data_IF_940837866778
#
_entry.id   IF_940837866778
#
_cell.length_a   1.000
_cell.length_b   1.000
_cell.length_c   1.000
_cell.angle_alpha   90.00
_cell.angle_beta   90.00
_cell.angle_gamma   90.00
#
_symmetry.space_group_name_H-M   'P 1'
#
loop_
_entity.id
_entity.type
_entity.pdbx_description
1 polymer ?
#
# COMPACT_ATOMS: atom_id res chain seq x y z
N UNK A 1 -16.06 21.92 18.26
CA UNK A 1 -16.94 23.15 17.08
C UNK A 1 -16.36 22.67 15.95
N UNK A 2 -17.17 22.61 14.77
CA UNK A 2 -16.65 22.00 13.35
C UNK A 2 -15.14 22.61 12.70
N UNK A 3 -15.57 23.84 12.61
CA UNK A 3 -14.13 24.76 12.52
C UNK A 3 -12.62 24.33 12.91
N UNK A 4 -12.82 23.50 13.94
CA UNK A 4 -11.49 23.36 14.80
C UNK A 4 -11.02 22.23 13.60
N UNK A 5 -12.02 20.89 14.05
CA UNK A 5 -12.15 19.80 13.35
C UNK A 5 -11.43 19.98 11.35
N UNK A 6 -11.76 20.48 11.18
CA UNK A 6 -11.61 21.07 9.69
C UNK A 6 -9.93 21.63 9.45
N UNK A 7 -9.68 22.64 10.45
CA UNK A 7 -8.33 23.09 10.39
C UNK A 7 -7.33 22.23 10.89
N UNK A 8 -7.43 21.24 11.29
CA UNK A 8 -6.89 20.19 12.46
C UNK A 8 -6.40 18.57 10.70
N UNK A 9 -7.45 19.03 10.34
CA UNK A 9 -7.72 18.29 9.27
C UNK A 9 -6.80 18.71 7.97
N UNK A 10 -6.87 19.76 7.83
CA UNK A 10 -5.95 20.20 6.76
C UNK A 10 -4.41 20.26 7.11
N UNK A 11 -4.32 20.50 8.37
CA UNK A 11 -2.91 20.82 8.58
C UNK A 11 -2.23 18.93 8.55
N UNK A 12 -3.03 17.56 8.96
CA UNK A 12 -2.75 16.72 8.86
C UNK A 12 -2.60 15.83 7.85
N UNK A 13 -3.31 16.78 6.70
CA UNK A 13 -3.64 16.74 5.12
C UNK A 13 -2.00 17.20 4.69
N UNK A 14 -1.55 18.49 4.69
CA UNK A 14 -0.31 19.14 4.66
C UNK A 14 1.12 18.84 4.76
N UNK A 15 0.53 18.39 6.74
CA UNK A 15 1.91 17.65 7.11
C UNK A 15 2.01 16.04 6.34
N UNK A 16 1.08 15.56 5.74
CA UNK A 16 1.19 14.26 5.28
C UNK A 16 1.85 14.32 3.57
N UNK A 17 1.39 15.32 3.15
CA UNK A 17 1.54 16.22 1.87
C UNK A 17 3.14 16.18 1.91
N UNK A 18 3.92 17.14 2.54
CA UNK A 18 4.91 17.30 3.09
C UNK A 18 5.95 16.31 3.18
N UNK A 19 5.46 15.66 4.10
CA UNK A 19 6.38 14.44 4.18
C UNK A 19 6.46 13.49 3.18
N UNK A 20 5.64 12.92 2.32
CA UNK A 20 5.31 12.21 0.67
C UNK A 20 6.63 13.25 -0.24
N UNK A 21 6.47 14.05 -0.44
CA UNK A 21 7.11 15.17 -0.83
C UNK A 21 8.56 14.84 -0.73
N UNK A 22 9.26 14.55 0.74
CA UNK A 22 9.99 14.62 1.17
C UNK A 22 10.67 13.49 1.18
N UNK A 23 10.25 12.62 1.04
CA UNK A 23 10.22 11.31 1.01
C UNK A 23 10.51 10.80 -0.42
N UNK A 24 9.57 10.95 -1.60
CA UNK A 24 9.96 10.71 -3.26
C UNK A 24 11.23 11.80 -3.00
N UNK A 25 11.03 12.99 -2.82
CA UNK A 25 12.53 13.79 -3.15
C UNK A 25 13.60 12.66 -2.99
N UNK A 26 13.78 11.82 -1.51
CA UNK A 26 15.50 10.88 -1.02
C UNK A 26 14.75 10.29 -1.90
N UNK A 27 14.02 9.04 -2.58
CA UNK A 27 14.02 7.75 -2.90
C UNK A 27 14.44 8.15 -4.64
N UNK A 28 13.95 9.62 -5.11
CA UNK A 28 14.50 9.95 -6.09
C UNK A 28 15.81 10.46 -6.46
N UNK A 29 16.84 10.83 -5.53
CA UNK A 29 18.25 11.31 -5.60
C UNK A 29 18.90 10.47 -5.37
N UNK A 30 18.69 8.92 -5.45
CA UNK A 30 19.37 8.15 -4.66
C UNK A 30 20.14 7.94 -3.83
N UNK A 31 20.28 8.58 -3.06
CA UNK A 31 20.57 9.35 -1.80
C UNK A 31 20.22 8.11 -0.44
N UNK A 32 18.75 7.42 -0.91
CA UNK A 32 18.51 7.03 0.52
C UNK A 32 18.62 5.25 0.51
N UNK A 33 19.36 4.75 1.76
CA UNK A 33 19.61 3.45 2.07
C UNK A 33 18.16 3.06 2.22
N UNK A 34 18.01 1.75 1.80
CA UNK A 34 17.15 0.98 2.02
C UNK A 34 17.69 -0.33 3.38
N UNK A 35 16.51 -0.19 4.09
CA UNK A 35 17.44 -1.11 5.35
C UNK A 35 15.81 -2.43 5.48
N UNK A 36 16.26 -2.96 4.74
CA UNK A 36 15.57 -4.48 4.31
C UNK A 36 16.15 -5.38 5.46
N UNK A 37 15.05 -5.67 6.11
CA UNK A 37 14.22 -6.90 6.94
C UNK A 37 13.99 -8.16 6.45
N UNK A 38 14.41 -9.48 7.18
CA UNK A 38 13.12 -10.44 7.11
C UNK A 38 12.17 -10.44 7.99
N UNK A 39 10.72 -9.89 7.26
CA UNK A 39 9.97 -9.74 8.17
C UNK A 39 8.44 -10.62 7.60
N UNK A 40 7.57 -11.10 8.93
CA UNK A 40 6.71 -11.99 8.00
C UNK A 40 5.49 -11.24 7.28
N UNK A 41 4.66 -11.54 6.12
CA UNK A 41 3.62 -10.80 5.78
C UNK A 41 2.45 -10.69 6.68
N UNK A 42 2.25 -11.55 7.74
CA UNK A 42 1.05 -11.19 8.51
C UNK A 42 1.66 -9.80 9.41
N UNK A 43 2.53 -9.46 10.08
CA UNK A 43 3.33 -8.52 10.42
C UNK A 43 3.24 -7.07 10.06
N UNK A 44 3.66 -7.39 9.15
CA UNK A 44 3.24 -6.12 8.01
C UNK A 44 1.74 -5.87 7.68
N UNK A 45 1.35 -6.75 7.25
CA UNK A 45 -0.12 -6.23 7.22
C UNK A 45 -0.71 -6.07 8.88
N UNK A 46 -0.89 -6.35 9.13
CA UNK A 46 -1.51 -6.45 11.03
C UNK A 46 -0.63 -4.94 11.40
N UNK A 47 0.43 -3.99 11.14
CA UNK A 47 0.94 -3.03 11.34
C UNK A 47 -0.06 -2.21 10.62
N UNK A 48 0.13 -2.41 9.25
CA UNK A 48 -0.14 -1.24 8.62
C UNK A 48 -2.20 -1.11 9.01
N UNK A 49 -2.86 -2.07 8.98
CA UNK A 49 -4.38 -2.31 9.35
C UNK A 49 -4.29 -1.38 10.87
N UNK A 50 -3.48 -1.69 11.72
CA UNK A 50 -3.62 -0.89 13.24
C UNK A 50 -3.56 0.81 12.83
N UNK A 51 -2.74 1.06 11.74
CA UNK A 51 -2.17 2.56 11.85
C UNK A 51 -3.89 2.97 11.02
N UNK A 52 -4.27 2.09 10.28
CA UNK A 52 -5.41 2.70 9.63
C UNK A 52 -6.88 3.19 10.48
N UNK A 53 -7.07 1.82 11.34
CA UNK A 53 -8.08 2.40 12.76
C UNK A 53 -7.87 3.90 13.10
N UNK A 54 -8.79 4.29 14.01
CA UNK A 54 -10.20 4.40 13.80
C UNK A 54 -11.42 5.04 12.37
N UNK A 55 -10.51 4.70 11.30
CA UNK A 55 -11.15 5.26 9.81
C UNK A 55 -11.98 4.26 9.26
N UNK A 56 -11.91 3.01 9.85
CA UNK A 56 -12.17 1.86 8.85
C UNK A 56 -14.06 1.68 9.34
N UNK A 57 -15.15 1.03 8.78
CA UNK A 57 -16.35 1.43 8.60
C UNK A 57 -16.90 -0.64 8.64
N UNK A 58 -15.99 -0.86 7.96
CA UNK A 58 -16.06 -2.46 8.02
C UNK A 58 -14.69 -2.93 7.97
N UNK A 59 -14.56 -4.09 8.64
CA UNK A 59 -13.30 -4.99 8.73
C UNK A 59 -12.70 -5.05 7.32
N UNK A 60 -11.48 -5.60 6.96
CA UNK A 60 -10.63 -5.51 5.45
C UNK A 60 -11.15 -7.49 5.52
N UNK A 61 -11.17 -7.56 4.31
CA UNK A 61 -11.03 -9.33 4.44
C UNK A 61 -9.18 -9.17 4.26
N UNK A 62 -9.08 -10.71 4.64
CA UNK A 62 -7.56 -10.36 4.37
C UNK A 62 -7.60 -12.51 3.83
N UNK A 63 -6.73 -12.28 2.49
CA UNK A 63 -6.22 -14.11 2.37
C UNK A 63 -5.23 -13.80 1.82
N UNK A 64 -4.47 -14.22 3.06
CA UNK A 64 -2.77 -14.29 3.01
C UNK A 64 -1.86 -15.60 2.83
N UNK A 65 -0.63 -16.20 2.08
CA UNK A 65 -0.63 -17.43 2.19
C UNK A 65 -0.38 -18.25 3.78
N UNK A 66 -0.05 -19.56 3.80
CA UNK A 66 -0.03 -20.02 4.61
C UNK A 66 1.44 -19.16 5.78
N UNK A 67 1.24 -19.54 7.02
CA UNK A 67 1.67 -18.59 8.21
C UNK A 67 2.98 -18.75 8.14
N UNK A 68 4.19 -17.79 7.93
CA UNK A 68 5.33 -17.30 8.45
C UNK A 68 6.26 -17.53 7.04
N UNK A 69 4.60 -16.96 5.54
CA UNK A 69 5.34 -16.08 4.31
C UNK A 69 6.61 -14.85 4.75
N UNK A 70 7.84 -14.76 5.06
CA UNK A 70 8.40 -14.64 5.25
C UNK A 70 8.74 -13.16 3.35
N UNK A 71 8.96 -12.17 3.89
CA UNK A 71 9.31 -11.21 2.74
C UNK A 71 10.63 -10.14 3.26
N UNK A 72 11.05 -9.93 2.06
CA UNK A 72 12.66 -9.05 2.85
C UNK A 72 12.39 -7.42 2.06
N UNK A 73 11.55 -6.49 2.96
CA UNK A 73 11.25 -5.45 2.65
C UNK A 73 11.61 -4.57 3.86
N UNK A 74 12.21 -3.18 3.35
CA UNK A 74 12.50 -2.23 4.47
C UNK A 74 10.84 -1.91 5.28
N UNK A 75 10.46 -2.43 6.27
CA UNK A 75 8.98 -2.47 7.31
C UNK A 75 8.12 -1.26 7.19
N UNK A 76 8.97 -0.18 7.52
CA UNK A 76 7.83 1.11 7.28
C UNK A 76 8.04 1.85 6.61
N UNK A 77 8.53 1.39 4.79
CA UNK A 77 8.40 1.88 3.72
C UNK A 77 7.20 0.73 3.03
N UNK A 78 7.07 -0.06 3.38
CA UNK A 78 6.52 -1.50 2.78
C UNK A 78 4.55 -1.26 3.58
N UNK A 79 5.05 -0.77 4.77
CA UNK A 79 3.87 -0.56 5.64
C UNK A 79 2.87 0.66 4.75
N UNK A 80 3.54 1.67 4.60
CA UNK A 80 3.27 3.15 3.73
C UNK A 80 2.59 2.52 2.42
N UNK A 81 3.55 1.89 1.73
CA UNK A 81 2.69 1.32 0.58
C UNK A 81 1.02 0.91 0.90
N UNK A 82 0.99 -0.19 1.82
CA UNK A 82 -0.36 -0.47 2.32
C UNK A 82 -1.03 -0.09 2.67
N UNK A 83 -0.95 1.23 3.87
CA UNK A 83 -1.49 2.21 4.46
C UNK A 83 -1.98 3.12 3.34
N UNK A 84 -1.45 3.55 2.16
CA UNK A 84 -1.66 4.40 1.27
C UNK A 84 -2.77 3.42 0.22
N UNK A 85 -2.21 2.27 -0.30
CA UNK A 85 -3.41 1.58 -0.88
C UNK A 85 -4.85 1.08 -0.25
N UNK A 86 -4.33 1.00 1.19
CA UNK A 86 -5.82 0.98 1.68
C UNK A 86 -7.04 2.55 1.82
N UNK A 87 -5.75 3.69 1.99
CA UNK A 87 -6.60 4.53 2.53
C UNK A 87 -7.21 5.02 0.96
N UNK A 88 -6.70 4.50 -0.20
CA UNK A 88 -7.31 5.27 -1.48
C UNK A 88 -8.56 4.23 -1.59
N UNK A 89 -8.61 3.04 -1.33
CA UNK A 89 -9.73 1.93 -1.00
C UNK A 89 -10.46 2.22 -0.48
N UNK A 90 -10.42 2.83 0.44
CA UNK A 90 -11.79 3.78 1.70
C UNK A 90 -12.12 5.04 0.82
N UNK A 91 -10.93 5.85 0.26
CA UNK A 91 -11.75 6.99 0.16
C UNK A 91 -12.61 7.02 -1.44
N UNK A 92 -12.66 5.92 -2.27
CA UNK A 92 -12.56 5.89 -3.61
C UNK A 92 -13.76 4.78 -3.51
N UNK A 93 -14.16 3.58 -3.17
CA UNK A 93 -14.46 2.41 -3.30
C UNK A 93 -15.87 2.89 -2.75
N UNK A 94 -16.31 3.81 -1.70
CA UNK A 94 -17.76 4.42 -1.07
C UNK A 94 -17.76 3.57 0.35
N UNK A 95 -18.83 4.15 1.38
CA UNK A 95 -18.75 2.93 2.14
C UNK A 95 -19.48 2.01 2.85
N UNK A 96 -19.64 1.40 1.38
CA UNK A 96 -20.76 0.40 1.41
C UNK A 96 -19.69 -0.73 0.89
N UNK A 97 -18.21 -0.57 0.03
CA UNK A 97 -17.71 -1.24 -0.21
C UNK A 97 -16.87 -2.17 0.45
N UNK A 98 -16.72 -3.43 0.36
CA UNK A 98 -15.92 -4.26 0.31
C UNK A 98 -14.38 -3.70 -0.12
N UNK A 99 -13.53 -4.25 0.88
CA UNK A 99 -12.27 -3.86 0.75
C UNK A 99 -11.27 -5.44 1.36
N UNK A 100 -10.39 -5.86 0.54
CA UNK A 100 -9.75 -6.88 0.59
C UNK A 100 -8.39 -6.79 0.48
N UNK A 101 -7.68 -7.51 0.81
CA UNK A 101 -5.67 -8.28 0.80
C UNK A 101 -5.64 -9.64 0.78
N UNK A 102 -5.40 -9.68 -0.33
CA UNK A 102 -5.02 -10.84 -0.87
C UNK A 102 -3.31 -11.18 -1.32
N UNK A 103 -2.54 -12.22 -0.90
CA UNK A 103 -1.78 -12.38 -1.43
C UNK A 103 -1.44 -13.74 -1.48
N UNK A 104 0.12 -13.70 -2.35
CA UNK A 104 -0.14 -15.62 -2.39
C UNK A 104 1.28 -15.14 -4.13
N UNK A 105 2.27 -16.60 -3.41
CA UNK A 105 3.39 -16.88 -3.82
C UNK A 105 3.16 -17.19 -5.39
N UNK A 106 3.82 -16.80 -6.00
CA UNK A 106 3.32 -17.04 -7.64
C UNK A 106 5.29 -17.21 -8.36
N UNK A 107 5.75 -18.57 -8.45
CA UNK A 107 6.78 -18.61 -8.40
C UNK A 107 8.36 -18.23 -7.54
N UNK A 108 9.03 -17.27 -8.07
CA UNK A 108 9.90 -16.70 -7.32
C UNK A 108 9.77 -15.21 -7.14
N UNK A 109 8.06 -14.65 -7.05
CA UNK A 109 7.44 -13.80 -6.80
C UNK A 109 5.79 -13.53 -5.72
N UNK A 110 6.16 -12.93 -4.93
CA UNK A 110 5.05 -12.85 -4.12
C UNK A 110 4.29 -11.56 -4.85
N UNK A 111 2.83 -11.90 -5.25
CA UNK A 111 1.63 -11.02 -5.62
C UNK A 111 1.24 -10.82 -4.14
N UNK A 112 0.83 -9.54 -4.44
CA UNK A 112 -0.44 -9.01 -3.20
C UNK A 112 -0.86 -7.69 -3.53
N UNK A 113 -2.73 -8.00 -3.60
CA UNK A 113 -3.38 -7.33 -4.14
C UNK A 113 -4.16 -6.54 -2.76
N UNK A 114 -4.15 -5.28 -3.17
CA UNK A 114 -5.55 -4.84 -2.49
C UNK A 114 -6.64 -3.67 -3.51
N UNK A 115 -7.72 -4.89 -3.12
CA UNK A 115 -8.23 -4.72 -4.00
C UNK A 115 -9.91 -4.11 -2.78
N UNK A 116 -10.82 -3.87 -4.19
CA UNK A 116 -12.35 -3.17 -3.65
C UNK A 116 -13.55 -3.89 -4.85
N UNK A 117 -14.43 -3.66 -4.00
CA UNK A 117 -15.87 -3.94 -4.86
C UNK A 117 -16.30 -2.53 -5.26
N UNK A 118 -15.78 -1.59 -5.26
CA UNK A 118 -16.38 0.00 -5.92
C UNK A 118 -16.42 -0.17 -7.07
N UNK A 119 -17.08 1.21 -7.94
CA UNK A 119 -17.05 1.52 -9.01
C UNK A 119 -15.86 0.99 -10.20
N UNK A 120 -14.59 1.24 -9.30
CA UNK A 120 -13.51 0.54 -10.18
C UNK A 120 -12.74 1.92 -10.48
N UNK A 121 -11.68 2.02 -11.49
CA UNK A 121 -11.01 2.96 -12.47
C UNK A 121 -11.51 3.20 -13.56
N UNK A 122 -11.23 4.93 -13.78
CA UNK A 122 -11.78 4.96 -14.88
C UNK A 122 -10.81 4.93 -16.36
N UNK A 123 -12.29 4.30 -17.01
CA UNK A 123 -11.30 3.58 -18.17
C UNK A 123 -9.95 4.36 -18.97
N UNK A 124 -8.90 3.51 -19.06
CA UNK A 124 -7.69 4.32 -20.14
C UNK A 124 -6.45 4.74 -18.79
N UNK A 125 -6.65 4.92 -17.68
CA UNK A 125 -6.18 5.41 -16.55
C UNK A 125 -5.08 4.51 -15.85
N UNK A 126 -5.24 3.42 -15.83
CA UNK A 126 -4.67 1.91 -14.97
C UNK A 126 -2.84 2.59 -14.92
N UNK A 127 -2.39 3.26 -16.19
CA UNK A 127 -1.16 3.84 -15.82
C UNK A 127 -0.86 5.29 -15.45
N UNK A 128 -1.51 5.90 -15.75
CA UNK A 128 -1.28 7.22 -15.35
C UNK A 128 -1.91 7.59 -13.54
N UNK A 129 -2.78 6.91 -13.54
CA UNK A 129 -2.94 6.96 -11.87
C UNK A 129 -1.99 7.05 -10.73
N UNK A 130 -0.82 6.33 -11.42
CA UNK A 130 0.43 6.28 -10.31
C UNK A 130 1.67 7.82 -10.98
N UNK A 131 1.25 8.44 -11.43
CA UNK A 131 1.85 9.69 -12.01
C UNK A 131 1.43 10.78 -10.82
N UNK A 132 2.82 11.69 -10.22
CA UNK A 132 2.60 12.60 -9.09
C UNK A 132 1.17 13.80 -9.97
N UNK A 133 0.70 14.08 -8.81
CA UNK A 133 -0.56 14.72 -8.93
C UNK A 133 -1.57 14.00 -10.12
N UNK A 134 -1.63 12.99 -10.12
CA UNK A 134 -2.93 12.47 -10.96
C UNK A 134 -3.70 12.67 -9.83
N UNK A 135 -5.11 13.19 -10.84
CA UNK A 135 -6.38 12.81 -10.28
C UNK A 135 -7.56 12.40 -11.31
N UNK A 136 -8.54 11.76 -10.33
CA UNK A 136 -9.52 10.66 -11.17
C UNK A 136 -9.99 11.86 -12.01
N UNK A 137 -10.56 12.42 -13.42
CA UNK A 137 -11.12 12.83 -14.24
C UNK A 137 -12.87 14.03 -13.11
N UNK A 138 -12.95 13.55 -11.90
CA UNK A 138 -14.16 14.03 -11.20
C UNK A 138 -13.46 14.47 -10.29
N UNK A 139 -13.60 16.50 -10.24
CA UNK A 139 -13.37 16.90 -9.32
C UNK A 139 -14.16 15.99 -8.04
N UNK A 140 -13.67 15.17 -7.70
CA UNK A 140 -14.17 14.72 -6.12
C UNK A 140 -13.79 15.81 -5.12
N UNK A 141 -14.57 16.45 -4.66
CA UNK A 141 -14.48 16.82 -3.38
C UNK A 141 -14.21 16.39 -2.07
N UNK A 142 -12.85 15.10 -2.23
CA UNK A 142 -12.46 14.10 -1.66
C UNK A 142 -11.08 14.80 -1.71
N UNK A 143 -10.60 15.09 -0.30
CA UNK A 143 -9.52 16.13 -0.51
C UNK A 143 -7.64 15.22 -0.62
N UNK A 144 -7.20 15.14 -1.89
CA UNK A 144 -5.96 14.40 -2.09
C UNK A 144 -5.24 15.23 -2.71
N UNK A 145 -3.82 15.10 -3.11
CA UNK A 145 -2.94 15.74 -3.72
C UNK A 145 -2.65 14.95 -4.62
N UNK A 146 -3.04 13.44 -5.07
CA UNK A 146 -2.60 12.81 -5.63
C UNK A 146 -1.26 12.33 -6.14
N UNK A 147 -0.30 12.39 -5.21
CA UNK A 147 1.10 11.83 -4.34
C UNK A 147 1.11 9.98 -3.62
N UNK A 148 -0.26 9.79 -2.93
CA UNK A 148 -0.22 8.17 -2.32
C UNK A 148 0.13 7.43 -3.26
N UNK A 149 -0.16 7.52 -4.17
CA UNK A 149 0.20 6.12 -5.30
C UNK A 149 1.69 6.30 -6.56
N UNK A 150 1.79 7.26 -6.37
CA UNK A 150 3.23 7.72 -7.19
C UNK A 150 4.36 7.37 -6.07
N UNK A 151 4.00 7.55 -4.87
CA UNK A 151 5.04 7.41 -3.51
C UNK A 151 5.26 6.03 -3.08
N UNK A 152 3.79 5.02 -3.37
CA UNK A 152 3.76 3.51 -3.49
C UNK A 152 4.27 2.95 -5.20
N UNK A 153 4.60 3.65 -6.05
CA UNK A 153 5.14 3.05 -6.94
C UNK A 153 6.95 3.51 -6.85
N UNK A 154 7.32 4.45 -5.93
CA UNK A 154 8.64 5.01 -5.94
C UNK A 154 8.85 4.15 -4.67
N UNK A 155 8.74 3.14 -3.70
CA UNK A 155 8.85 2.77 -2.95
C UNK A 155 8.72 0.90 -3.61
N UNK A 156 7.99 0.72 -4.20
CA UNK A 156 8.00 -0.58 -5.01
C UNK A 156 9.11 -1.00 -5.94
N UNK A 157 9.36 0.09 -6.11
CA UNK A 157 10.32 0.61 -7.55
C UNK A 157 12.17 0.21 -6.56
N UNK A 158 12.43 0.58 -5.80
CA UNK A 158 13.52 0.52 -4.86
C UNK A 158 13.42 -0.29 -4.37
N UNK A 159 12.60 -1.48 -4.06
CA UNK A 159 12.64 -2.61 -3.57
C UNK A 159 12.65 -3.58 -4.75
N UNK A 160 12.61 -3.32 -5.89
CA UNK A 160 12.83 -4.10 -6.95
C UNK A 160 11.99 -5.32 -7.57
N UNK A 161 10.45 -4.45 -6.99
CA UNK A 161 9.17 -4.66 -7.48
C UNK A 161 8.33 -3.77 -9.13
N UNK A 162 6.98 -4.41 -8.69
CA UNK A 162 6.28 -3.75 -9.66
C UNK A 162 4.77 -3.60 -9.15
N UNK A 163 3.99 -2.34 -9.28
CA UNK A 163 2.96 -2.39 -8.87
C UNK A 163 1.76 -1.80 -10.44
N UNK A 164 0.83 -2.15 -10.54
CA UNK A 164 -0.01 -2.16 -10.95
C UNK A 164 -1.44 -2.07 -11.09
N UNK A 165 -2.43 -1.63 -11.51
CA UNK A 165 -3.55 -1.39 -11.23
C UNK A 165 -4.84 -2.13 -12.49
N UNK A 166 -5.66 -2.12 -12.09
CA UNK A 166 -7.05 -2.86 -13.01
C UNK A 166 -8.62 -2.74 -12.33
N UNK A 167 -8.94 -3.10 -13.92
CA UNK A 167 -10.24 -3.11 -12.99
C UNK A 167 -10.76 -4.54 -12.65
N UNK A 168 -11.05 -5.17 -11.84
CA UNK A 168 -11.66 -6.26 -11.24
C UNK A 168 -12.58 -6.98 -12.09
N UNK A 169 -12.66 -8.24 -12.72
CA UNK A 169 -13.80 -8.86 -13.28
C UNK A 169 -15.41 -8.64 -12.65
N UNK A 170 -15.32 -9.14 -11.19
CA UNK A 170 -16.42 -8.81 -10.35
C UNK A 170 -16.61 -7.72 -9.77
N UNK A 171 -15.97 -6.59 -10.69
CA UNK A 171 -16.07 -5.15 -10.22
C UNK A 171 -15.23 -4.39 -8.97
N UNK A 172 -14.96 -3.23 -9.13
CA UNK A 172 -14.44 -2.45 -8.21
C UNK A 172 -12.74 -2.33 -8.91
N UNK A 173 -12.06 -2.09 -8.11
CA UNK A 173 -10.38 -2.00 -8.12
C UNK A 173 -9.47 -2.92 -7.97
N UNK A 174 -7.93 -3.03 -8.24
CA UNK A 174 -7.10 -3.82 -7.49
C UNK A 174 -6.16 -3.08 -7.55
N UNK A 175 -5.11 -2.95 -6.77
CA UNK A 175 -3.55 -2.53 -7.36
C UNK A 175 -3.30 -3.97 -6.70
N UNK A 176 -2.14 -4.08 -7.38
CA UNK A 176 -1.14 -5.53 -7.81
C UNK A 176 0.18 -5.13 -7.47
N UNK A 177 0.95 -5.21 -6.67
CA UNK A 177 2.37 -5.05 -5.99
C UNK A 177 2.58 -6.77 -5.92
N UNK A 178 4.27 -6.68 -6.84
CA UNK A 178 4.52 -7.52 -7.39
C UNK A 178 5.85 -7.39 -6.63
N UNK A 179 6.38 -8.36 -5.98
CA UNK A 179 8.06 -8.14 -4.96
C UNK A 179 8.46 -9.26 -5.67
N UNK A 180 10.03 -9.69 -6.12
CA UNK A 180 10.81 -10.80 -6.34
C UNK A 180 11.15 -11.24 -4.57
N UNK A 181 10.49 -12.66 -4.68
CA UNK A 181 11.01 -13.74 -3.66
C UNK A 181 12.82 -13.91 -3.54
N UNK A 182 13.10 -13.39 -2.60
CA UNK A 182 14.40 -14.04 -2.52
C UNK A 182 14.19 -14.97 -1.11
N UNK A 183 15.38 -16.00 -1.85
CA UNK A 183 15.38 -17.40 -0.60
C UNK A 183 15.66 -16.97 1.02
N UNK A 184 14.87 -17.28 1.63
CA UNK A 184 14.64 -16.89 3.19
C UNK A 184 16.16 -17.86 3.69
N UNK A 185 16.69 -17.14 4.45
CA UNK A 185 17.97 -17.43 5.04
C UNK A 185 17.83 -19.23 6.15
N UNK A 186 18.02 -20.21 5.70
CA UNK A 186 17.92 -21.15 6.82
C UNK A 186 17.52 -21.07 7.91
N UNK A 187 16.69 -21.20 8.86
CA UNK A 187 16.83 -21.11 10.07
C UNK A 187 17.98 -22.10 10.59
N UNK A 188 19.34 -22.15 11.46
CA UNK A 188 20.41 -22.97 11.67
C UNK A 188 19.38 -23.66 12.82
N UNK A 189 19.20 -24.80 12.81
CA UNK A 189 18.54 -25.22 14.39
C UNK A 189 19.49 -25.09 14.90
N UNK A 190 19.76 -24.23 16.24
CA UNK A 190 20.57 -24.30 17.13
C UNK A 190 20.40 -26.56 17.70
N UNK A 191 21.31 -26.73 17.56
CA UNK A 191 21.53 -28.15 18.04
C UNK A 191 21.81 -28.01 19.77
N UNK A 192 20.93 -27.66 20.89
CA UNK A 192 21.38 -27.62 22.11
C UNK A 192 22.30 -29.23 22.01
N UNK A 193 23.76 -29.40 22.11
CA UNK A 193 24.67 -29.72 22.50
C UNK A 193 24.12 -30.23 24.26
N UNK A 194 23.39 -30.85 24.97
CA UNK A 194 23.40 -31.19 25.80
C UNK A 194 24.17 -32.13 26.82
#
# INVERSE_FOLDING_TARGET
APQANEIRQHVLNTTRLVNNLLDMARIQSGGFNLHKEWLTLEEVVGSALQMLEPGLSSPINLSLPEPLTLIHVDGPLFERVLINLLENAVKYAGAQAEIGIDAHVEGENLQLDVWDNGPGLPPGQEQTIFDKFARGNKESAVPGVGLGLAICRAIVDVHGGTITAFNRPEGGACFRVTLPQQTAPELEEFHEDM
#
